data_IF_237338191664
#
_entry.id   IF_237338191664
#
_cell.length_a   1.000
_cell.length_b   1.000
_cell.length_c   1.000
_cell.angle_alpha   90.00
_cell.angle_beta   90.00
_cell.angle_gamma   90.00
#
_symmetry.space_group_name_H-M   'P 1'
#
loop_
_entity.id
_entity.type
_entity.pdbx_description
1 polymer ?
#
# COMPACT_ATOMS: atom_id res chain seq x y z
N UNK A 1 28.93 54.03 59.63
CA UNK A 1 28.01 55.89 60.08
C UNK A 1 26.22 54.93 59.47
N UNK A 2 25.38 54.47 59.82
CA UNK A 2 24.54 53.43 59.41
C UNK A 2 23.42 54.83 59.11
N UNK A 3 22.91 55.01 57.72
CA UNK A 3 22.30 56.05 57.88
C UNK A 3 20.75 55.68 58.06
N UNK A 4 20.25 55.94 59.24
CA UNK A 4 18.98 55.80 59.65
C UNK A 4 17.97 56.38 58.57
N UNK A 5 17.82 56.05 57.51
CA UNK A 5 16.64 56.44 56.76
C UNK A 5 15.64 56.65 57.36
N UNK A 6 15.42 57.91 57.68
CA UNK A 6 13.57 57.94 58.15
C UNK A 6 12.84 58.26 57.10
N UNK A 7 12.01 57.33 57.84
CA UNK A 7 10.54 57.29 56.60
C UNK A 7 9.63 57.94 57.22
N UNK A 8 9.27 58.65 56.16
CA UNK A 8 7.99 59.44 56.48
C UNK A 8 7.04 58.28 57.27
N UNK A 9 6.45 59.25 58.27
CA UNK A 9 5.35 58.32 59.24
C UNK A 9 4.04 58.60 58.30
N UNK A 10 3.86 58.83 57.45
CA UNK A 10 2.41 58.60 56.33
C UNK A 10 2.98 57.40 55.64
N UNK A 11 3.71 57.14 55.05
CA UNK A 11 4.44 55.61 54.84
C UNK A 11 4.36 54.43 55.01
N UNK A 12 4.11 54.55 56.75
CA UNK A 12 4.40 53.69 57.32
C UNK A 12 2.46 53.39 57.79
N UNK A 13 1.91 54.25 57.82
CA UNK A 13 0.75 54.11 58.22
C UNK A 13 -0.32 53.50 56.65
N UNK A 14 0.04 54.19 55.58
CA UNK A 14 -0.15 53.78 54.36
C UNK A 14 -0.39 51.93 54.26
N UNK A 15 1.00 51.32 54.61
CA UNK A 15 1.97 50.34 54.46
C UNK A 15 0.96 49.30 55.41
N UNK A 16 0.77 49.83 56.50
CA UNK A 16 -0.04 49.17 57.99
C UNK A 16 -1.43 48.90 57.31
N UNK A 17 -1.89 50.11 56.85
CA UNK A 17 -3.29 49.54 56.33
C UNK A 17 -3.39 48.79 54.83
N UNK A 18 -2.79 48.70 54.29
CA UNK A 18 -2.76 47.46 53.20
C UNK A 18 -2.49 46.38 54.03
N UNK A 19 -1.11 45.82 54.65
CA UNK A 19 -1.24 44.70 55.11
C UNK A 19 -2.17 44.15 56.29
N UNK A 20 -2.98 45.03 57.11
CA UNK A 20 -4.12 44.72 57.59
C UNK A 20 -5.13 44.44 56.34
N UNK A 21 -5.75 45.35 55.62
CA UNK A 21 -6.23 44.32 54.58
C UNK A 21 -6.00 43.26 53.52
N UNK A 22 -4.53 42.93 53.58
CA UNK A 22 -4.20 41.33 53.10
C UNK A 22 -4.02 40.63 53.92
N UNK A 23 -4.16 40.67 55.64
CA UNK A 23 -3.97 39.93 56.15
C UNK A 23 -5.35 39.56 56.55
N UNK A 24 -6.19 40.23 56.16
CA UNK A 24 -7.82 39.80 56.85
C UNK A 24 -8.30 39.01 55.46
N UNK A 25 -8.22 39.61 54.18
CA UNK A 25 -8.36 39.52 52.69
C UNK A 25 -7.84 38.62 52.20
N UNK A 26 -6.51 38.28 52.33
CA UNK A 26 -6.00 37.88 51.74
C UNK A 26 -6.39 36.44 50.84
N UNK A 27 -7.04 35.47 52.33
CA UNK A 27 -7.37 34.41 51.70
C UNK A 27 -8.84 34.45 50.50
N UNK A 28 -9.27 35.24 50.10
CA UNK A 28 -10.43 35.95 49.21
C UNK A 28 -9.77 36.01 48.16
N UNK A 29 -8.48 36.63 47.86
CA UNK A 29 -7.74 36.74 46.57
C UNK A 29 -7.11 35.49 46.18
N UNK A 30 -6.13 34.64 47.17
CA UNK A 30 -6.44 33.29 47.39
C UNK A 30 -7.27 32.24 46.28
N UNK A 31 -8.67 31.87 46.80
CA UNK A 31 -9.60 31.62 46.53
C UNK A 31 -10.06 31.78 45.05
N UNK A 32 -9.85 33.51 44.67
CA UNK A 32 -10.38 33.86 43.61
C UNK A 32 -9.36 33.28 42.64
N UNK A 33 -8.44 33.46 42.75
CA UNK A 33 -6.87 33.21 41.93
C UNK A 33 -7.52 31.69 41.66
N UNK A 34 -7.57 30.75 42.42
CA UNK A 34 -7.47 29.40 42.55
C UNK A 34 -9.00 29.45 41.31
N UNK A 35 -10.20 29.79 42.25
CA UNK A 35 -10.76 29.83 41.50
C UNK A 35 -11.40 30.40 39.85
N UNK A 36 -10.70 31.18 39.48
CA UNK A 36 -10.32 32.03 37.93
C UNK A 36 -9.49 30.58 37.45
N UNK A 37 -8.52 29.95 38.37
CA UNK A 37 -7.47 29.11 37.17
C UNK A 37 -8.21 27.83 36.73
N UNK A 38 -9.49 27.53 38.08
CA UNK A 38 -9.95 26.26 37.88
C UNK A 38 -10.96 26.27 36.50
N UNK A 39 -11.97 27.77 36.48
CA UNK A 39 -12.36 27.94 35.53
C UNK A 39 -12.11 27.78 34.68
N UNK A 40 -10.79 28.52 34.19
CA UNK A 40 -9.84 28.63 32.97
C UNK A 40 -9.36 27.36 32.19
N UNK A 41 -8.71 26.34 33.37
CA UNK A 41 -8.23 24.97 32.96
C UNK A 41 -9.43 24.14 32.31
N UNK A 42 -10.98 24.43 33.31
CA UNK A 42 -12.23 23.57 32.86
C UNK A 42 -12.96 23.91 31.29
N UNK A 43 -12.87 25.64 31.21
CA UNK A 43 -13.84 25.93 30.16
C UNK A 43 -12.45 26.33 28.85
N UNK A 44 -11.38 26.97 28.94
CA UNK A 44 -10.64 27.21 27.82
C UNK A 44 -10.11 26.41 27.55
N UNK A 45 -9.53 24.91 28.41
CA UNK A 45 -8.97 24.02 27.98
C UNK A 45 -9.62 23.41 26.72
N UNK A 46 -11.00 22.78 27.15
CA UNK A 46 -11.98 21.86 26.32
C UNK A 46 -12.30 22.63 25.30
N UNK A 47 -12.30 23.75 25.16
CA UNK A 47 -12.55 24.41 24.05
C UNK A 47 -11.29 24.80 22.94
N UNK A 48 -9.70 24.56 23.49
CA UNK A 48 -8.87 24.72 22.58
C UNK A 48 -8.70 23.39 22.28
N UNK A 49 -9.11 22.73 23.25
CA UNK A 49 -8.56 21.37 22.17
C UNK A 49 -9.73 20.62 21.49
N UNK A 50 -10.75 20.91 21.42
CA UNK A 50 -11.95 20.89 20.52
C UNK A 50 -11.34 21.69 19.33
N UNK A 51 -11.06 22.99 19.32
CA UNK A 51 -10.67 23.84 18.07
C UNK A 51 -9.87 23.37 17.37
N UNK A 52 -8.70 23.08 18.42
CA UNK A 52 -7.20 22.28 17.53
C UNK A 52 -7.37 21.36 17.02
N UNK A 53 -8.11 20.31 17.49
CA UNK A 53 -8.76 18.66 16.85
C UNK A 53 -9.26 19.13 15.80
N UNK A 54 -10.39 19.97 15.33
CA UNK A 54 -11.05 20.40 14.18
C UNK A 54 -10.13 20.74 13.14
N UNK A 55 -9.34 21.30 13.52
CA UNK A 55 -8.43 22.14 12.77
C UNK A 55 -7.29 21.40 11.78
N UNK A 56 -6.88 20.17 12.91
CA UNK A 56 -5.93 19.22 13.10
C UNK A 56 -6.55 18.14 11.32
N UNK A 57 -7.94 17.84 11.98
CA UNK A 57 -8.90 16.61 10.95
C UNK A 57 -8.93 17.53 9.63
N UNK A 58 -9.14 19.26 9.84
CA UNK A 58 -9.58 19.74 8.55
C UNK A 58 -8.25 20.08 7.62
N UNK A 59 -6.92 20.07 8.03
CA UNK A 59 -5.69 20.19 7.85
C UNK A 59 -5.34 18.16 7.00
N UNK A 60 -5.55 17.30 7.60
CA UNK A 60 -5.36 15.83 7.16
C UNK A 60 -7.07 15.25 6.15
N UNK A 61 -8.02 15.84 6.46
CA UNK A 61 -8.91 15.97 5.36
C UNK A 61 -8.50 16.49 4.23
N UNK A 62 -7.95 17.97 4.02
CA UNK A 62 -7.44 18.52 2.63
C UNK A 62 -6.31 17.96 2.42
N UNK A 63 -5.37 17.65 3.00
CA UNK A 63 -3.76 16.90 2.71
C UNK A 63 -4.63 15.67 1.76
N UNK A 64 -5.17 14.51 2.51
CA UNK A 64 -5.58 12.95 2.08
C UNK A 64 -6.81 13.08 1.36
N UNK A 65 -7.66 13.31 1.79
CA UNK A 65 -9.02 13.12 0.92
C UNK A 65 -9.40 13.74 -0.42
N UNK A 66 -9.31 15.10 -0.05
CA UNK A 66 -8.99 16.64 -0.89
C UNK A 66 -8.38 16.72 -1.98
N UNK A 67 -7.36 16.42 -1.53
CA UNK A 67 -6.18 16.50 -2.78
C UNK A 67 -6.48 15.41 -3.98
N UNK A 68 -6.66 15.84 -5.20
CA UNK A 68 -7.05 14.91 -6.36
C UNK A 68 -5.16 14.46 -6.97
N UNK A 69 -4.26 15.49 -6.82
CA UNK A 69 -2.86 15.02 -7.10
C UNK A 69 -2.64 13.61 -6.42
N UNK A 70 -2.60 13.64 -4.97
CA UNK A 70 -2.46 12.69 -4.61
C UNK A 70 -2.78 11.28 -5.03
N UNK A 71 -4.27 11.37 -5.56
CA UNK A 71 -4.74 9.81 -6.58
C UNK A 71 -4.17 9.76 -7.64
N UNK A 72 -4.05 11.30 -8.24
CA UNK A 72 -3.07 11.14 -9.56
C UNK A 72 -2.26 10.84 -9.53
N UNK A 73 -1.04 10.75 -8.73
CA UNK A 73 0.24 10.25 -8.54
C UNK A 73 0.58 8.76 -8.37
N UNK A 74 -0.61 8.16 -7.42
CA UNK A 74 -0.44 6.77 -7.29
C UNK A 74 -0.63 5.97 -8.69
N UNK A 75 -1.54 6.79 -9.18
CA UNK A 75 -2.48 6.04 -10.43
C UNK A 75 -0.80 6.31 -11.81
N UNK A 76 -0.40 7.39 -11.87
CA UNK A 76 0.89 7.51 -12.61
C UNK A 76 1.78 6.70 -12.70
N UNK A 77 2.28 6.64 -10.86
CA UNK A 77 3.13 5.57 -10.50
C UNK A 77 2.49 3.86 -10.92
N UNK A 78 1.19 3.33 -10.79
CA UNK A 78 0.99 1.91 -10.98
C UNK A 78 0.68 1.82 -12.65
N UNK A 79 0.79 3.10 -13.22
CA UNK A 79 0.86 3.12 -15.05
C UNK A 79 1.90 2.79 -15.38
N UNK A 80 3.21 3.71 -14.30
CA UNK A 80 4.38 3.20 -14.72
C UNK A 80 4.83 2.03 -14.83
N UNK A 81 4.64 1.31 -13.88
CA UNK A 81 4.58 -0.06 -13.15
C UNK A 81 4.16 -1.71 -14.41
N UNK A 82 2.73 -0.42 -14.78
CA UNK A 82 1.99 -1.62 -15.99
C UNK A 82 2.80 -1.09 -16.85
N UNK A 83 3.54 -0.59 -17.37
CA UNK A 83 4.18 -0.09 -18.81
C UNK A 83 5.46 -1.14 -18.61
N UNK A 84 6.35 -0.68 -17.87
CA UNK A 84 7.95 -1.61 -17.65
C UNK A 84 7.21 -2.84 -17.77
N UNK A 85 6.59 -3.45 -16.96
CA UNK A 85 5.69 -4.62 -17.12
C UNK A 85 5.20 -5.26 -18.97
N UNK A 86 4.75 -4.56 -19.22
CA UNK A 86 4.40 -4.44 -20.47
C UNK A 86 5.81 -4.87 -21.82
N UNK A 87 6.66 -3.69 -21.72
CA UNK A 87 7.87 -3.71 -22.19
C UNK A 87 8.41 -4.92 -21.50
N UNK A 88 9.19 -5.41 -20.22
CA UNK A 88 9.54 -6.98 -20.33
C UNK A 88 8.79 -8.09 -21.20
N UNK A 89 7.44 -7.94 -21.44
CA UNK A 89 6.95 -9.15 -21.94
C UNK A 89 6.90 -9.09 -23.40
N UNK A 90 6.94 -7.82 -23.71
CA UNK A 90 7.20 -7.57 -25.38
C UNK A 90 8.52 -8.23 -25.80
N UNK A 91 9.47 -7.65 -25.17
CA UNK A 91 11.23 -8.13 -25.36
C UNK A 91 11.15 -9.72 -25.04
N UNK A 92 10.28 -10.49 -24.21
CA UNK A 92 10.59 -11.57 -24.11
C UNK A 92 9.63 -12.10 -25.01
N UNK A 93 8.84 -11.74 -25.51
CA UNK A 93 8.24 -12.30 -26.60
C UNK A 93 8.76 -12.12 -27.74
N UNK A 94 9.91 -11.46 -28.12
CA UNK A 94 10.01 -11.14 -29.51
C UNK A 94 11.34 -11.98 -28.76
N UNK A 95 12.18 -12.41 -28.40
CA UNK A 95 13.16 -12.93 -28.20
C UNK A 95 12.87 -14.22 -28.43
N UNK A 96 11.54 -15.15 -27.76
CA UNK A 96 11.01 -16.03 -28.52
C UNK A 96 10.30 -16.44 -29.88
N UNK A 97 10.27 -14.86 -30.34
CA UNK A 97 9.87 -15.45 -31.91
C UNK A 97 11.26 -15.83 -32.82
N UNK A 98 12.20 -14.66 -32.27
CA UNK A 98 13.29 -15.12 -32.78
C UNK A 98 13.97 -16.35 -33.04
N UNK A 99 13.87 -16.87 -31.80
CA UNK A 99 14.30 -18.22 -31.43
C UNK A 99 13.45 -19.51 -31.84
N UNK A 100 12.74 -19.07 -32.01
CA UNK A 100 11.21 -19.80 -32.94
C UNK A 100 11.92 -19.88 -34.34
N UNK A 101 12.07 -18.75 -34.92
CA UNK A 101 12.68 -18.71 -36.22
C UNK A 101 13.66 -19.02 -36.73
N UNK A 102 14.41 -18.98 -35.79
CA UNK A 102 16.19 -19.80 -35.91
C UNK A 102 15.68 -21.33 -35.64
N UNK A 103 15.04 -21.94 -34.98
CA UNK A 103 15.03 -23.36 -35.32
C UNK A 103 13.63 -23.90 -36.04
N UNK A 104 13.16 -22.91 -36.78
CA UNK A 104 11.87 -23.33 -38.11
C UNK A 104 12.74 -22.93 -39.06
N UNK A 105 14.42 -22.46 -39.15
CA UNK A 105 15.44 -22.30 -40.38
C UNK A 105 15.92 -23.63 -40.25
N UNK A 106 16.69 -24.00 -38.94
CA UNK A 106 17.34 -25.13 -38.82
C UNK A 106 17.02 -26.39 -39.63
N UNK A 107 15.80 -26.29 -38.94
CA UNK A 107 14.89 -27.72 -39.45
C UNK A 107 14.91 -27.72 -40.77
N UNK A 108 14.37 -26.04 -41.50
CA UNK A 108 14.20 -26.53 -43.17
C UNK A 108 15.58 -26.56 -43.32
N UNK A 109 16.77 -26.52 -43.02
CA UNK A 109 18.37 -26.38 -43.43
C UNK A 109 18.73 -28.11 -43.43
N UNK A 110 18.13 -28.95 -42.30
CA UNK A 110 18.05 -30.10 -41.77
C UNK A 110 17.48 -31.24 -42.63
N UNK A 111 16.67 -30.94 -43.06
CA UNK A 111 15.29 -30.74 -44.34
C UNK A 111 16.45 -31.16 -45.10
N UNK A 112 16.67 -29.79 -45.84
CA UNK A 112 16.89 -29.66 -47.29
C UNK A 112 18.50 -30.71 -47.39
N UNK A 113 19.34 -30.65 -46.27
CA UNK A 113 20.07 -31.63 -46.40
C UNK A 113 19.88 -32.84 -46.31
N UNK A 114 18.84 -33.27 -45.85
CA UNK A 114 18.70 -34.92 -45.65
C UNK A 114 17.71 -35.49 -47.23
N UNK A 115 17.34 -34.34 -47.58
CA UNK A 115 16.62 -34.74 -49.48
C UNK A 115 17.87 -34.71 -50.30
N UNK A 116 19.14 -33.52 -50.28
CA UNK A 116 20.11 -33.81 -50.72
C UNK A 116 21.19 -34.73 -50.77
N UNK A 117 21.35 -35.66 -49.95
CA UNK A 117 22.26 -36.65 -49.30
C UNK A 117 21.81 -38.07 -50.00
N UNK A 118 20.55 -37.55 -50.68
CA UNK A 118 20.13 -38.66 -51.62
C UNK A 118 19.33 -39.27 -50.66
N UNK A 119 17.91 -39.36 -50.63
CA UNK A 119 16.87 -39.56 -50.08
C UNK A 119 16.74 -40.92 -50.06
N UNK A 120 16.28 -41.76 -49.02
CA UNK A 120 16.18 -42.99 -49.21
C UNK A 120 14.78 -43.12 -49.74
N UNK A 121 14.56 -43.29 -50.80
CA UNK A 121 13.26 -43.86 -51.40
C UNK A 121 12.42 -44.99 -50.45
N UNK A 122 11.53 -44.65 -49.60
CA UNK A 122 10.64 -45.31 -48.90
C UNK A 122 9.99 -46.69 -49.79
N UNK A 123 10.57 -47.71 -50.04
CA UNK A 123 9.61 -48.71 -51.64
C UNK A 123 8.17 -48.65 -50.75
N UNK A 124 7.39 -48.78 -52.06
CA UNK A 124 6.25 -49.31 -52.03
C UNK A 124 5.33 -49.74 -50.61
N UNK A 125 5.03 -49.31 -50.01
CA UNK A 125 4.43 -49.62 -48.66
C UNK A 125 3.39 -50.09 -48.88
N UNK A 126 3.55 -51.65 -48.69
CA UNK A 126 2.74 -52.43 -48.76
C UNK A 126 1.44 -51.91 -47.89
N UNK A 127 0.15 -51.23 -48.46
CA UNK A 127 -1.00 -50.61 -47.89
C UNK A 127 -1.86 -51.54 -46.93
N UNK A 128 -1.10 -52.08 -46.10
CA UNK A 128 -1.89 -52.69 -44.69
C UNK A 128 -3.18 -51.67 -44.41
N UNK A 129 -4.34 -51.81 -44.60
CA UNK A 129 -5.35 -50.77 -44.65
C UNK A 129 -5.59 -50.51 -43.06
N UNK A 130 -5.53 -49.15 -42.39
CA UNK A 130 -5.93 -48.85 -41.67
C UNK A 130 -7.11 -49.55 -40.81
N UNK A 131 -7.55 -50.45 -39.71
CA UNK A 131 -8.89 -50.95 -39.45
C UNK A 131 -9.84 -49.55 -39.19
N UNK A 132 -10.79 -49.69 -39.78
CA UNK A 132 -11.83 -48.90 -39.80
C UNK A 132 -12.06 -48.06 -39.12
N UNK A 133 -12.11 -48.59 -37.83
CA UNK A 133 -12.31 -47.71 -36.54
C UNK A 133 -11.23 -46.96 -35.91
N UNK A 134 -9.72 -47.06 -36.26
CA UNK A 134 -8.93 -45.71 -36.05
C UNK A 134 -9.01 -44.60 -36.81
N UNK A 135 -9.39 -43.86 -36.36
CA UNK A 135 -9.52 -42.42 -36.88
C UNK A 135 -8.11 -41.43 -35.85
N UNK A 136 -7.41 -40.96 -36.69
CA UNK A 136 -6.01 -40.45 -35.99
C UNK A 136 -6.31 -38.93 -34.97
N UNK A 137 -7.12 -38.46 -36.01
CA UNK A 137 -7.99 -37.46 -35.62
C UNK A 137 -9.01 -37.47 -34.14
N UNK A 138 -9.17 -38.61 -33.78
CA UNK A 138 -10.80 -38.85 -33.11
C UNK A 138 -9.93 -39.89 -31.86
N UNK A 139 -8.73 -38.90 -30.71
CA UNK A 139 -7.95 -40.41 -30.41
C UNK A 139 -8.61 -41.84 -29.55
N UNK A 140 -8.12 -42.56 -29.92
CA UNK A 140 -8.69 -44.23 -29.35
C UNK A 140 -9.64 -43.69 -28.03
N UNK A 141 -10.87 -44.38 -28.67
CA UNK A 141 -11.88 -44.30 -27.50
C UNK A 141 -12.05 -44.84 -26.44
N UNK A 142 -13.14 -44.17 -25.74
CA UNK A 142 -13.76 -44.97 -24.78
C UNK A 142 -12.85 -44.58 -22.94
N UNK A 143 -13.46 -43.76 -22.51
CA UNK A 143 -13.44 -44.05 -20.88
C UNK A 143 -12.37 -43.00 -20.22
N UNK A 144 -11.72 -41.90 -20.72
CA UNK A 144 -10.89 -40.93 -19.79
C UNK A 144 -11.47 -39.97 -20.02
N UNK A 145 -12.73 -40.15 -19.00
CA UNK A 145 -13.40 -39.06 -18.30
C UNK A 145 -12.57 -38.88 -16.77
N UNK A 146 -11.60 -37.92 -17.06
CA UNK A 146 -10.42 -37.71 -15.62
C UNK A 146 -12.35 -37.09 -15.08
N UNK A 147 -12.02 -37.99 -14.13
CA UNK A 147 -12.96 -36.96 -12.67
C UNK A 147 -11.84 -36.64 -12.06
N UNK A 148 -12.05 -35.38 -11.11
CA UNK A 148 -11.09 -34.56 -10.35
C UNK A 148 -11.49 -35.31 -9.28
N UNK A 149 -10.03 -35.71 -8.47
CA UNK A 149 -10.58 -36.29 -7.09
C UNK A 149 -11.52 -35.27 -5.82
N UNK A 150 -12.67 -36.04 -5.62
CA UNK A 150 -13.45 -35.26 -4.59
C UNK A 150 -12.41 -34.69 -3.76
N UNK A 151 -12.32 -33.42 -3.60
CA UNK A 151 -11.34 -32.48 -2.49
C UNK A 151 -12.48 -32.78 -0.87
N UNK A 152 -12.10 -34.39 -0.20
CA UNK A 152 -12.60 -34.17 0.29
C UNK A 152 -11.95 -34.36 1.88
N UNK A 153 -11.76 -33.32 2.44
CA UNK A 153 -11.51 -32.61 3.77
C UNK A 153 -9.78 -32.83 4.19
N UNK A 154 -9.12 -32.88 3.73
CA UNK A 154 -7.41 -32.29 3.72
C UNK A 154 -7.93 -31.17 5.12
N UNK A 155 -8.22 -31.35 6.24
CA UNK A 155 -8.61 -29.73 7.36
C UNK A 155 -7.00 -29.47 7.47
N UNK A 156 -5.72 -30.11 6.82
CA UNK A 156 -4.53 -29.69 7.09
C UNK A 156 -3.77 -29.85 5.80
N UNK A 157 -3.10 -28.51 5.01
CA UNK A 157 -2.92 -28.54 3.82
C UNK A 157 -1.94 -29.24 3.24
N UNK A 158 -1.68 -29.39 1.67
CA UNK A 158 -0.68 -29.81 0.85
C UNK A 158 -1.26 -31.40 0.60
N UNK A 159 -1.87 -31.02 -0.56
CA UNK A 159 -1.36 -32.35 -2.22
C UNK A 159 -1.90 -31.23 -3.34
N UNK A 160 -0.58 -30.56 -3.54
CA UNK A 160 -0.21 -30.17 -5.03
C UNK A 160 0.79 -31.49 -5.29
#
# INVERSE_FOLDING_TARGET
MDEEIEYPSHFSDTISTVVDIIANYGWYILISVVATLYLYEKYLKSRFRTYKSQKEEAEYSAKYHKNPDLLSARLLAQEKRTRELQEKYQRDAEEHKKKLEEREEKRKNELLEKYNDGGHTLGPSSSKSFKPEYNPLMGSGSSTNYKPQKRSACSKGGCG
#
